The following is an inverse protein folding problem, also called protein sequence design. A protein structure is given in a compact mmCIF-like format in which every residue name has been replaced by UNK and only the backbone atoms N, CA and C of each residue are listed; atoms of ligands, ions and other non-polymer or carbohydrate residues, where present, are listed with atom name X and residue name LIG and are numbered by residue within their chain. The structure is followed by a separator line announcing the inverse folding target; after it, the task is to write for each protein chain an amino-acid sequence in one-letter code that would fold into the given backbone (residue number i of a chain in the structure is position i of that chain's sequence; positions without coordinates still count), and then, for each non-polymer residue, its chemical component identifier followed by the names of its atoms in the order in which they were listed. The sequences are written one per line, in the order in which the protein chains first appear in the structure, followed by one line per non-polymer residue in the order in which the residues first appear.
data_IF_557313519648
#
_entry.id   IF_557313519648
#
_cell.length_a   1.000
_cell.length_b   1.000
_cell.length_c   1.000
_cell.angle_alpha   90.00
_cell.angle_beta   90.00
_cell.angle_gamma   90.00
#
_symmetry.space_group_name_H-M   'P 1'
#
loop_
_entity.id
_entity.type
_entity.pdbx_description
1 polymer ?
#
# COMPACT_ATOMS: atom_id res chain seq x y z
N UNK A 1 -56.74 -5.28 -53.77
CA UNK A 1 -56.08 -5.98 -52.61
C UNK A 1 -54.84 -5.54 -52.99
N UNK A 2 -54.06 -4.84 -52.89
CA UNK A 2 -52.59 -4.67 -53.76
C UNK A 2 -51.72 -4.48 -52.82
N UNK A 3 -50.83 -5.47 -53.98
CA UNK A 3 -49.43 -5.97 -53.29
C UNK A 3 -48.43 -4.66 -53.16
N UNK A 4 -48.18 -4.43 -52.35
CA UNK A 4 -46.89 -3.47 -52.00
C UNK A 4 -45.57 -3.96 -52.29
N UNK A 5 -44.51 -4.35 -53.65
CA UNK A 5 -43.31 -4.52 -53.40
C UNK A 5 -42.43 -3.67 -52.36
N UNK A 6 -42.02 -4.15 -51.79
CA UNK A 6 -40.92 -3.80 -50.50
C UNK A 6 -39.18 -4.23 -51.42
N UNK A 7 -39.01 -3.06 -52.03
CA UNK A 7 -37.72 -3.11 -52.80
C UNK A 7 -36.73 -3.01 -51.32
N UNK A 8 -35.88 -3.14 -51.53
CA UNK A 8 -34.72 -3.91 -50.40
C UNK A 8 -33.96 -1.95 -50.60
N UNK A 9 -33.60 -1.88 -49.18
CA UNK A 9 -33.38 -0.38 -49.30
C UNK A 9 -31.50 -0.85 -49.62
N UNK A 10 -30.77 -0.12 -50.58
CA UNK A 10 -29.71 0.18 -50.35
C UNK A 10 -28.56 0.24 -49.11
N UNK A 11 -27.81 -0.15 -48.62
CA UNK A 11 -26.58 -0.69 -47.65
C UNK A 11 -25.78 0.71 -47.87
N UNK A 12 -25.60 1.58 -46.18
CA UNK A 12 -24.85 2.23 -46.64
C UNK A 12 -23.18 1.75 -47.00
N UNK A 13 -22.80 2.11 -47.65
CA UNK A 13 -21.18 1.84 -48.03
C UNK A 13 -20.22 2.27 -46.80
N UNK A 14 -20.53 2.67 -46.23
CA UNK A 14 -19.49 2.91 -44.66
C UNK A 14 -19.91 1.53 -43.69
N UNK A 15 -20.72 0.80 -43.44
CA UNK A 15 -20.91 -0.42 -43.28
C UNK A 15 -20.16 -1.80 -43.99
N UNK A 16 -19.99 -1.56 -44.91
CA UNK A 16 -19.36 -2.72 -45.47
C UNK A 16 -17.90 -2.56 -45.81
N UNK A 17 -17.01 -1.38 -45.31
CA UNK A 17 -15.42 -1.41 -45.04
C UNK A 17 -15.49 -1.24 -43.52
N UNK A 18 -16.50 -1.01 -42.41
CA UNK A 18 -16.58 -1.95 -40.97
C UNK A 18 -16.30 -3.13 -41.62
N UNK A 19 -17.31 -4.11 -41.94
CA UNK A 19 -17.71 -5.48 -41.79
C UNK A 19 -16.05 -6.58 -42.76
N UNK A 20 -15.12 -4.95 -43.86
CA UNK A 20 -14.23 -6.00 -44.32
C UNK A 20 -13.41 -5.36 -43.29
N UNK A 21 -13.14 -4.27 -42.31
CA UNK A 21 -12.08 -4.11 -41.37
C UNK A 21 -12.53 -5.54 -40.22
N UNK A 22 -13.40 -5.30 -39.78
CA UNK A 22 -13.93 -6.88 -38.92
C UNK A 22 -13.46 -8.06 -39.28
N UNK A 23 -14.00 -8.55 -40.48
CA UNK A 23 -13.75 -9.90 -41.38
C UNK A 23 -11.95 -9.38 -41.18
N UNK A 24 -10.92 -8.83 -41.98
CA UNK A 24 -9.54 -8.55 -41.88
C UNK A 24 -8.94 -8.89 -40.23
N UNK A 25 -9.33 -8.38 -39.10
CA UNK A 25 -9.11 -8.12 -37.73
C UNK A 25 -9.29 -9.74 -37.15
N UNK A 26 -10.54 -10.54 -38.01
CA UNK A 26 -10.91 -11.55 -37.30
C UNK A 26 -9.89 -12.47 -37.80
N UNK A 27 -9.51 -12.40 -39.48
CA UNK A 27 -8.74 -13.30 -39.95
C UNK A 27 -7.20 -13.28 -39.45
N UNK A 28 -6.99 -11.76 -38.88
CA UNK A 28 -5.56 -11.64 -38.35
C UNK A 28 -5.47 -12.38 -36.80
N UNK A 29 -6.85 -12.78 -36.00
CA UNK A 29 -7.05 -13.00 -34.64
C UNK A 29 -6.88 -14.24 -34.86
N UNK A 30 -5.68 -15.20 -34.96
CA UNK A 30 -5.47 -16.67 -34.86
C UNK A 30 -5.04 -17.04 -33.44
N UNK A 31 -5.76 -17.93 -32.66
CA UNK A 31 -5.22 -18.74 -31.33
C UNK A 31 -3.23 -17.87 -31.59
N UNK A 32 -3.25 -17.24 -30.07
CA UNK A 32 -2.16 -16.99 -29.60
C UNK A 32 -1.66 -17.72 -29.18
N UNK A 33 -0.72 -18.72 -29.63
CA UNK A 33 -0.14 -19.96 -29.31
C UNK A 33 1.33 -19.39 -28.98
N UNK A 34 1.00 -18.86 -27.88
CA UNK A 34 2.87 -18.65 -27.33
C UNK A 34 3.29 -19.44 -26.34
N UNK A 35 4.28 -20.42 -26.78
CA UNK A 35 4.98 -20.99 -25.64
C UNK A 35 5.72 -19.55 -25.29
N UNK A 36 5.16 -19.11 -24.26
CA UNK A 36 6.07 -18.00 -23.99
C UNK A 36 6.94 -18.37 -23.40
N UNK A 37 8.44 -18.26 -23.32
CA UNK A 37 9.66 -18.21 -22.25
C UNK A 37 9.48 -17.46 -21.31
N UNK A 38 9.36 -18.17 -20.11
CA UNK A 38 9.07 -16.90 -19.00
C UNK A 38 10.65 -16.46 -18.36
N UNK A 39 11.56 -17.78 -18.55
CA UNK A 39 12.90 -17.31 -18.10
C UNK A 39 13.39 -16.08 -18.46
N UNK A 40 13.47 -15.04 -19.43
CA UNK A 40 13.78 -14.02 -19.90
C UNK A 40 12.95 -12.76 -19.13
N UNK A 41 11.89 -13.03 -18.33
CA UNK A 41 11.15 -11.90 -17.47
C UNK A 41 11.75 -11.66 -16.09
N UNK A 42 11.90 -10.31 -15.85
CA UNK A 42 12.41 -10.22 -14.36
C UNK A 42 11.12 -10.15 -13.74
N UNK A 43 10.58 -11.67 -12.47
CA UNK A 43 9.74 -11.63 -11.65
C UNK A 43 10.01 -10.66 -10.46
N UNK A 44 9.29 -9.21 -10.81
CA UNK A 44 9.10 -8.46 -10.16
C UNK A 44 8.32 -9.14 -8.55
N UNK A 45 8.65 -9.43 -6.87
CA UNK A 45 7.62 -10.07 -6.06
C UNK A 45 6.81 -8.89 -6.27
N UNK A 46 6.19 -9.18 -5.16
CA UNK A 46 4.74 -7.99 -4.41
C UNK A 46 5.58 -7.58 -3.18
N UNK A 47 6.04 -6.45 -3.00
CA UNK A 47 6.56 -6.01 -1.98
C UNK A 47 6.01 -6.47 -0.59
N UNK A 48 6.42 -6.99 -0.06
CA UNK A 48 5.55 -7.42 1.51
C UNK A 48 4.71 -6.35 1.42
N UNK A 49 3.06 -6.64 1.29
CA UNK A 49 2.11 -5.82 2.09
C UNK A 49 2.17 -6.24 3.69
N UNK A 50 2.84 -5.23 4.55
CA UNK A 50 2.97 -5.05 5.57
C UNK A 50 2.33 -5.76 6.79
N UNK A 51 1.36 -6.55 6.94
CA UNK A 51 0.46 -7.43 7.91
C UNK A 51 1.45 -7.52 9.05
N UNK A 52 0.57 -7.07 10.11
CA UNK A 52 0.95 -7.05 11.26
C UNK A 52 1.22 -5.89 12.08
N UNK A 53 2.31 -5.74 12.98
CA UNK A 53 2.38 -5.46 14.44
C UNK A 53 3.86 -4.60 14.01
N UNK A 54 3.79 -2.93 13.96
CA UNK A 54 5.14 -2.21 12.82
C UNK A 54 5.02 -0.88 13.24
N UNK A 55 5.53 -0.01 13.43
CA UNK A 55 6.42 1.01 13.29
C UNK A 55 7.18 1.57 12.37
N UNK A 56 6.93 2.50 11.79
CA UNK A 56 7.73 3.48 10.80
C UNK A 56 8.51 4.19 10.88
N UNK A 57 9.58 5.24 10.99
CA UNK A 57 9.72 6.90 10.85
C UNK A 57 10.20 6.76 9.04
N UNK A 58 9.41 8.31 8.81
CA UNK A 58 9.96 8.09 7.50
C UNK A 58 10.62 9.49 7.23
N UNK A 59 11.33 9.69 6.14
CA UNK A 59 11.90 11.06 5.79
C UNK A 59 11.42 12.15 6.33
N UNK A 60 10.10 12.09 6.31
CA UNK A 60 9.48 13.44 6.69
C UNK A 60 9.17 13.43 8.12
N UNK A 61 9.71 12.45 9.18
CA UNK A 61 9.57 12.53 10.64
C UNK A 61 7.87 12.15 10.76
N UNK A 62 7.13 11.63 9.94
CA UNK A 62 6.08 10.78 10.41
C UNK A 62 6.84 9.77 10.93
N UNK A 63 5.61 9.23 11.78
CA UNK A 63 5.66 7.77 12.56
C UNK A 63 4.86 7.64 12.17
N UNK A 64 4.71 6.23 11.42
CA UNK A 64 3.63 5.41 11.20
C UNK A 64 3.52 4.45 12.22
N UNK A 65 2.29 4.35 12.59
CA UNK A 65 1.81 2.92 13.14
C UNK A 65 0.92 1.71 12.47
N UNK A 66 0.89 0.41 12.64
CA UNK A 66 0.10 -0.26 11.93
C UNK A 66 -1.07 -0.27 12.38
N UNK A 67 -2.30 -0.65 11.78
CA UNK A 67 -3.91 -0.56 11.80
C UNK A 67 -4.14 -1.74 12.65
N UNK A 68 -2.85 -3.20 13.42
CA UNK A 68 -3.52 -3.61 14.20
C UNK A 68 -2.92 -2.41 15.48
N UNK A 69 -1.88 -2.14 15.53
CA UNK A 69 -1.55 -1.42 17.14
C UNK A 69 -2.62 -0.45 17.32
N UNK A 70 -3.21 0.24 16.45
CA UNK A 70 -3.52 1.46 16.44
C UNK A 70 -5.33 1.17 16.68
N UNK A 71 -5.64 0.15 16.68
CA UNK A 71 -6.91 -0.69 17.30
C UNK A 71 -6.99 -0.82 18.72
N UNK A 72 -5.68 -0.85 19.48
CA UNK A 72 -5.47 -1.10 20.99
C UNK A 72 -5.42 -0.11 21.58
N UNK A 73 -4.93 1.07 20.52
CA UNK A 73 -5.14 2.55 21.60
C UNK A 73 -5.98 3.21 21.84
N UNK A 74 -6.59 3.01 22.86
CA UNK A 74 -8.06 3.76 23.30
C UNK A 74 -8.06 5.21 23.56
N UNK A 75 -7.36 5.87 24.19
CA UNK A 75 -6.59 6.67 24.42
C UNK A 75 -6.93 8.19 23.21
N UNK A 76 -6.28 7.56 22.27
CA UNK A 76 -5.55 8.27 20.32
C UNK A 76 -4.45 9.15 21.39
N UNK A 77 -4.16 8.71 22.34
CA UNK A 77 -2.34 9.47 22.49
C UNK A 77 -1.57 8.87 23.41
N UNK A 78 -0.01 8.70 22.55
CA UNK A 78 0.78 8.01 23.13
C UNK A 78 1.83 8.37 23.17
N UNK A 79 3.23 7.98 24.25
CA UNK A 79 4.34 8.20 24.27
C UNK A 79 4.75 7.76 23.13
N UNK A 80 6.17 8.38 22.82
CA UNK A 80 7.15 7.52 21.88
C UNK A 80 8.21 8.01 22.49
N UNK A 81 8.89 7.06 22.75
CA UNK A 81 10.17 6.08 23.71
C UNK A 81 11.19 5.95 22.83
N UNK A 82 12.69 5.82 22.62
CA UNK A 82 13.69 5.38 22.11
C UNK A 82 15.20 5.31 22.72
N UNK A 83 15.44 4.06 22.33
CA UNK A 83 17.12 3.44 23.56
C UNK A 83 17.82 5.19 22.49
N UNK A 84 18.79 4.92 23.77
CA UNK A 84 19.99 6.07 23.18
C UNK A 84 20.66 5.35 21.47
N UNK A 85 20.76 4.58 21.33
CA UNK A 85 20.77 3.60 20.11
C UNK A 85 20.21 3.71 18.84
N UNK A 86 18.68 3.59 19.05
CA UNK A 86 17.88 4.25 18.48
C UNK A 86 17.26 2.66 17.71
N UNK A 87 17.74 1.31 18.04
CA UNK A 87 17.56 0.13 17.84
C UNK A 87 16.00 -0.71 18.63
N UNK A 88 15.91 0.75 19.59
CA UNK A 88 14.24 -0.09 20.37
C UNK A 88 13.48 1.29 20.60
N UNK A 89 12.08 1.05 19.48
CA UNK A 89 11.11 1.79 20.69
C UNK A 89 10.57 1.36 21.54
N UNK A 90 9.87 2.29 22.13
CA UNK A 90 8.62 1.81 23.17
C UNK A 90 7.45 2.48 22.59
N UNK A 91 6.44 2.36 22.74
CA UNK A 91 5.38 3.06 22.82
C UNK A 91 3.97 2.30 23.83
N UNK A 92 3.95 3.32 24.35
CA UNK A 92 2.90 3.80 26.10
C UNK A 92 2.05 4.83 25.56
N UNK A 93 0.83 3.93 26.01
CA UNK A 93 -0.63 4.77 25.95
C UNK A 93 -0.79 5.48 26.87
N UNK A 94 -1.29 6.95 26.47
CA UNK A 94 -1.22 7.61 27.72
C UNK A 94 -2.59 8.83 27.36
N UNK A 95 -3.18 9.10 28.54
CA UNK A 95 -4.53 9.94 28.86
C UNK A 95 -4.26 11.29 28.00
N UNK A 96 -3.37 12.08 28.33
CA UNK A 96 -2.71 13.62 28.35
C UNK A 96 -1.20 13.61 28.27
N UNK A 97 -0.74 14.74 27.67
CA UNK A 97 0.64 15.05 27.27
C UNK A 97 1.87 14.24 26.30
N UNK A 98 0.76 13.25 25.71
CA UNK A 98 1.26 12.42 24.67
C UNK A 98 0.71 12.84 23.06
N UNK A 99 1.62 12.57 22.31
CA UNK A 99 1.16 12.87 20.93
C UNK A 99 -0.24 12.05 20.44
N UNK A 100 -0.75 13.15 20.05
CA UNK A 100 -2.21 12.37 19.44
C UNK A 100 -1.85 11.88 18.00
N UNK A 101 -2.50 10.77 18.43
CA UNK A 101 -2.83 9.91 16.57
C UNK A 101 -3.56 10.72 15.33
N UNK A 102 -3.25 10.48 14.27
CA UNK A 102 -4.62 10.96 13.28
C UNK A 102 -4.54 10.06 12.80
N UNK A 103 -5.64 9.36 11.35
CA UNK A 103 -6.09 7.93 10.75
C UNK A 103 -5.06 8.90 9.50
N UNK A 104 -4.32 7.69 8.63
CA UNK A 104 -4.10 7.98 7.27
C UNK A 104 -4.78 6.91 6.44
N UNK A 105 -5.88 7.76 5.78
CA UNK A 105 -6.51 7.37 4.76
C UNK A 105 -7.73 6.05 5.50
N UNK A 106 -8.02 5.65 4.04
CA UNK A 106 -8.74 4.29 4.83
C UNK A 106 -8.50 3.16 5.22
N UNK A 107 -6.67 2.60 5.40
CA UNK A 107 -6.10 1.62 5.52
C UNK A 107 -6.02 1.76 7.27
N UNK A 108 -6.89 2.80 7.76
CA UNK A 108 -7.09 2.57 9.45
C UNK A 108 -5.26 2.45 9.88
N UNK A 109 -4.20 2.62 9.31
CA UNK A 109 -2.80 2.96 9.76
C UNK A 109 -3.10 4.29 10.45
N UNK A 110 -2.31 4.26 12.12
CA UNK A 110 -2.21 5.71 12.91
C UNK A 110 -1.44 6.22 12.15
N UNK A 111 -0.99 7.68 12.47
CA UNK A 111 0.58 8.22 11.95
C UNK A 111 0.70 9.36 13.30
N UNK A 112 1.75 9.86 13.60
CA UNK A 112 2.11 11.34 14.50
C UNK A 112 3.62 11.55 13.59
N UNK A 113 3.79 13.01 14.25
CA UNK A 113 4.88 13.46 13.14
C UNK A 113 6.04 13.84 14.61
N UNK A 114 7.30 13.50 14.96
CA UNK A 114 7.92 13.55 15.40
C UNK A 114 9.59 13.56 15.15
N UNK A 115 9.66 15.36 14.70
CA UNK A 115 10.91 14.99 13.96
C UNK A 115 12.12 15.21 14.86
N UNK A 116 11.92 14.73 16.40
CA UNK A 116 13.20 14.47 16.99
C UNK A 116 13.49 12.99 16.76
N UNK A 117 12.71 12.31 16.90
CA UNK A 117 13.10 10.86 16.35
C UNK A 117 13.66 10.71 15.15
N UNK A 118 13.42 11.52 13.83
CA UNK A 118 14.24 11.35 12.80
C UNK A 118 15.57 11.67 12.79
N UNK A 119 15.68 12.67 13.70
CA UNK A 119 16.84 13.64 13.73
C UNK A 119 17.94 12.68 14.83
N UNK A 120 17.32 12.11 15.55
CA UNK A 120 18.24 10.87 16.73
C UNK A 120 18.49 9.13 15.94
N UNK A 121 17.55 9.10 14.90
CA UNK A 121 17.97 8.03 14.33
C UNK A 121 19.03 8.21 12.90
N UNK A 122 18.94 9.43 12.24
CA UNK A 122 19.77 10.19 11.35
C UNK A 122 21.18 10.42 12.67
N UNK A 123 20.93 10.91 13.11
CA UNK A 123 22.45 11.16 14.06
C UNK A 123 23.41 10.26 14.51
N UNK A 124 22.69 8.24 14.71
CA UNK A 124 23.12 7.22 14.76
C UNK A 124 23.62 6.49 13.80
N UNK A 125 23.44 7.12 12.71
CA UNK A 125 23.30 6.25 11.36
C UNK A 125 22.27 5.51 10.63
N UNK A 126 20.93 5.37 11.23
CA UNK A 126 20.02 4.81 10.63
C UNK A 126 19.12 5.31 9.65
N UNK A 127 19.43 4.27 8.63
CA UNK A 127 18.31 4.59 7.36
C UNK A 127 17.53 4.49 8.12
N UNK A 128 16.40 5.65 6.76
CA UNK A 128 15.10 5.70 6.89
C UNK A 128 15.07 5.54 5.41
N UNK A 129 13.23 5.15 5.50
CA UNK A 129 12.57 4.78 6.68
C UNK A 129 13.39 3.56 7.33
N UNK A 130 12.83 3.94 8.92
CA UNK A 130 13.22 2.94 10.00
C UNK A 130 12.18 1.85 10.06
N UNK A 131 12.54 0.75 10.37
CA UNK A 131 11.36 -0.07 11.15
C UNK A 131 11.24 -0.51 11.48
N UNK A 132 10.68 -1.03 12.98
CA UNK A 132 10.16 -1.53 14.07
C UNK A 132 8.87 -2.55 13.79
N UNK A 133 9.31 -3.96 14.25
CA UNK A 133 8.70 -4.71 14.45
C UNK A 133 8.36 -4.86 16.00
N UNK A 134 6.98 -4.82 16.37
CA UNK A 134 6.33 -4.58 17.52
C UNK A 134 5.89 -5.83 18.36
N UNK A 135 5.94 -5.89 19.91
CA UNK A 135 5.84 -6.77 20.05
C UNK A 135 4.93 -6.38 21.61
N UNK A 136 3.80 -7.08 22.14
CA UNK A 136 3.45 -6.29 23.54
C UNK A 136 4.03 -6.92 24.50
N UNK A 137 4.49 -6.18 25.25
CA UNK A 137 5.02 -6.39 27.08
C UNK A 137 4.10 -6.58 28.25
N UNK A 138 3.49 -7.65 28.20
CA UNK A 138 2.75 -8.12 29.52
C UNK A 138 3.29 -7.59 30.78
N UNK A 139 4.46 -7.24 31.24
CA UNK A 139 5.44 -7.33 32.04
C UNK A 139 5.00 -5.37 32.30
N UNK A 140 5.59 -5.05 31.41
CA UNK A 140 5.32 -3.36 30.90
C UNK A 140 4.32 -2.77 30.60
N UNK A 141 2.80 -3.35 30.39
CA UNK A 141 1.89 -3.54 29.49
C UNK A 141 2.63 -1.80 28.31
N UNK A 142 3.09 -2.62 27.68
CA UNK A 142 3.50 -1.56 26.20
C UNK A 142 3.94 -2.31 25.41
N UNK A 143 3.68 -1.80 24.11
CA UNK A 143 4.25 -1.87 23.17
C UNK A 143 5.70 -1.72 23.11
N UNK A 144 6.54 -2.66 22.62
CA UNK A 144 8.20 -2.84 22.87
C UNK A 144 8.86 -3.26 20.93
N UNK A 145 8.93 -2.34 20.24
CA UNK A 145 9.71 -2.64 19.01
C UNK A 145 11.06 -2.67 18.90
N UNK A 146 11.22 -3.58 17.84
CA UNK A 146 12.55 -3.75 17.63
C UNK A 146 13.30 -3.23 16.13
N UNK A 147 14.68 -2.65 16.21
CA UNK A 147 14.96 -2.32 14.34
C UNK A 147 14.75 -3.79 13.65
N UNK A 148 14.12 -3.39 12.75
CA UNK A 148 14.38 -4.68 11.46
C UNK A 148 15.58 -4.00 10.60
N UNK A 149 16.49 -5.06 10.73
CA UNK A 149 17.94 -4.94 9.43
C UNK A 149 17.45 -4.95 8.26
#
# INVERSE_FOLDING_TARGET
MNARTLAAAPVDPFDEEDRKLQERARAESGPVKTTLDLSSFIKFEPGRSIKGKWLSVNTRGEVRISHEISKQIQTGCIELLMNAVGTIVVIREVERGGFKLWSVGKNGAACLTCRAAKRHLIGRGIKIPARYELEWDESLQVWVGRLQK
#
